data_IF_225312552879
#
_entry.id   IF_225312552879
#
_cell.length_a   1.000
_cell.length_b   1.000
_cell.length_c   1.000
_cell.angle_alpha   90.00
_cell.angle_beta   90.00
_cell.angle_gamma   90.00
#
_symmetry.space_group_name_H-M   'P 1'
#
loop_
_entity.id
_entity.type
_entity.pdbx_description
1 polymer ?
#
# COMPACT_ATOMS: atom_id res chain seq x y z
N UNK A 1 -17.61 -11.39 -3.96
CA UNK A 1 -17.53 -10.12 -3.88
C UNK A 1 -18.05 -9.52 -4.96
N UNK A 2 -18.42 -8.41 -4.75
CA UNK A 2 -18.24 -7.49 -6.21
C UNK A 2 -16.87 -6.89 -6.13
N UNK A 3 -16.15 -6.72 -6.75
CA UNK A 3 -15.03 -6.47 -6.91
C UNK A 3 -14.95 -4.59 -6.66
N UNK A 4 -16.07 -3.94 -7.15
CA UNK A 4 -15.98 -2.26 -6.72
C UNK A 4 -16.65 -2.16 -5.31
N UNK A 5 -17.46 -3.11 -5.14
CA UNK A 5 -17.78 -2.49 -3.10
C UNK A 5 -16.39 -3.07 -2.43
N UNK A 6 -15.98 -3.86 -2.74
CA UNK A 6 -14.65 -3.95 -1.79
C UNK A 6 -13.71 -3.38 -2.15
N UNK A 7 -13.37 -2.42 -3.10
CA UNK A 7 -12.54 -1.60 -3.28
C UNK A 7 -12.82 -0.51 -2.58
N UNK A 8 -14.07 0.05 -2.29
CA UNK A 8 -14.80 1.11 -1.73
C UNK A 8 -14.83 0.64 -0.12
N UNK A 9 -14.95 -0.04 0.27
CA UNK A 9 -14.61 -0.89 1.51
C UNK A 9 -13.31 -0.41 2.27
N UNK A 10 -12.71 -1.14 1.23
CA UNK A 10 -11.28 -0.90 0.84
C UNK A 10 -10.17 0.26 1.27
N UNK A 11 -10.81 1.56 0.41
CA UNK A 11 -10.49 3.11 0.29
C UNK A 11 -11.15 3.77 1.69
N UNK A 12 -12.59 3.07 2.12
CA UNK A 12 -12.64 3.62 3.35
C UNK A 12 -12.18 3.69 4.67
N UNK A 13 -11.61 2.08 4.60
CA UNK A 13 -10.66 1.60 5.68
C UNK A 13 -9.40 2.45 5.74
N UNK A 14 -9.12 2.45 4.36
CA UNK A 14 -7.45 3.38 4.68
C UNK A 14 -7.89 4.81 5.35
N UNK A 15 -8.59 5.39 4.92
CA UNK A 15 -8.98 7.12 5.22
C UNK A 15 -9.41 7.28 6.97
N UNK A 16 -10.24 6.00 7.21
CA UNK A 16 -10.69 5.81 8.89
C UNK A 16 -9.44 5.34 9.11
N UNK A 17 -8.57 4.63 9.19
CA UNK A 17 -7.45 3.99 9.60
C UNK A 17 -6.13 4.54 10.22
N UNK A 18 -6.10 4.74 11.58
CA UNK A 18 -4.76 5.21 12.35
C UNK A 18 -3.67 4.01 11.49
N UNK A 19 -4.12 3.46 11.74
CA UNK A 19 -2.98 1.89 11.47
C UNK A 19 -4.12 0.80 10.64
N UNK A 20 -3.26 0.53 9.44
CA UNK A 20 -3.75 -0.52 7.67
C UNK A 20 -2.85 -1.74 7.91
N UNK A 21 -3.89 -2.64 8.41
CA UNK A 21 -3.19 -4.54 8.41
C UNK A 21 -3.17 -4.84 7.72
N UNK A 22 -2.72 -5.18 6.75
CA UNK A 22 -3.04 -6.05 5.13
C UNK A 22 -2.45 -7.42 5.44
N UNK A 23 -3.45 -8.13 5.15
CA UNK A 23 -2.81 -9.54 5.64
C UNK A 23 -3.36 -10.53 4.37
N UNK A 24 -2.04 -11.13 4.18
CA UNK A 24 -1.90 -11.53 2.95
C UNK A 24 -1.38 -13.12 3.35
N UNK A 25 -1.60 -14.62 2.30
CA UNK A 25 -1.03 -15.57 2.30
C UNK A 25 0.01 -15.95 1.77
N UNK A 26 0.97 -16.69 2.37
CA UNK A 26 2.18 -17.22 1.61
C UNK A 26 3.30 -15.87 1.39
N UNK A 27 3.57 -14.93 0.86
CA UNK A 27 4.74 -14.44 0.09
C UNK A 27 4.14 -12.96 -0.31
N UNK A 28 4.96 -12.04 -0.07
CA UNK A 28 4.34 -10.94 -0.70
C UNK A 28 4.81 -11.33 -2.32
N UNK A 29 3.99 -11.57 -3.56
CA UNK A 29 3.89 -11.37 -5.14
C UNK A 29 3.37 -10.30 -5.43
N UNK A 30 3.79 -10.32 -7.12
CA UNK A 30 2.90 -9.41 -8.08
C UNK A 30 1.51 -8.92 -7.65
N UNK A 31 0.73 -10.12 -7.45
CA UNK A 31 -0.84 -10.26 -7.38
C UNK A 31 -0.93 -9.43 -6.36
N UNK A 32 -0.61 -9.79 -4.90
CA UNK A 32 -0.38 -8.70 -3.86
C UNK A 32 -0.34 -7.60 -4.21
N UNK A 33 0.68 -7.42 -4.48
CA UNK A 33 0.81 -5.90 -4.95
C UNK A 33 0.31 -4.65 -5.94
N UNK A 34 -0.55 -5.86 -6.87
CA UNK A 34 -1.18 -5.21 -7.47
C UNK A 34 -2.74 -4.99 -7.10
N UNK A 35 -2.63 -5.49 -6.11
CA UNK A 35 -4.24 -5.34 -5.19
C UNK A 35 -3.95 -4.27 -4.56
N UNK A 36 -2.40 -4.14 -3.79
CA UNK A 36 -2.54 -2.90 -2.88
C UNK A 36 -2.37 -1.51 -3.90
N UNK A 37 -1.59 -1.51 -4.90
CA UNK A 37 -1.59 -0.71 -5.74
C UNK A 37 -2.68 0.15 -6.27
N UNK A 38 -3.92 -0.94 -6.59
CA UNK A 38 -5.05 -0.25 -7.08
C UNK A 38 -6.17 0.54 -5.86
N UNK A 39 -5.60 0.12 -4.96
CA UNK A 39 -6.63 0.73 -3.60
C UNK A 39 -5.78 1.81 -3.72
N UNK A 40 -4.62 1.82 -3.13
CA UNK A 40 -3.59 3.46 -2.71
C UNK A 40 -4.31 4.55 -4.20
N UNK A 41 -4.08 3.83 -5.16
CA UNK A 41 -4.86 4.70 -6.62
C UNK A 41 -6.31 5.35 -6.29
N UNK A 42 -6.99 4.65 -5.78
CA UNK A 42 -8.20 4.88 -5.59
C UNK A 42 -8.73 5.98 -4.24
N UNK A 43 -7.63 5.39 -3.06
CA UNK A 43 -8.11 5.89 -2.07
C UNK A 43 -7.39 7.17 -1.82
N UNK A 44 -6.40 8.02 -2.96
CA UNK A 44 -5.47 9.01 -3.65
C UNK A 44 -6.60 9.64 -3.64
N UNK A 45 -7.56 9.14 -4.96
CA UNK A 45 -8.53 9.56 -5.89
C UNK A 45 -9.66 9.83 -5.15
N UNK A 46 -10.08 9.14 -4.30
CA UNK A 46 -11.29 9.47 -3.41
C UNK A 46 -10.85 10.58 -2.88
N UNK A 47 -10.05 10.93 -1.66
CA UNK A 47 -9.10 12.06 -0.89
C UNK A 47 -9.26 12.98 -2.01
N UNK A 48 -8.70 13.18 -2.76
CA UNK A 48 -8.58 14.30 -3.90
C UNK A 48 -10.52 15.09 -4.37
N UNK A 49 -11.01 14.31 -4.33
CA UNK A 49 -12.43 14.17 -4.76
C UNK A 49 -13.20 14.74 -3.25
N UNK A 50 -13.05 14.75 -2.53
CA UNK A 50 -13.43 15.05 -0.73
C UNK A 50 -12.88 16.00 -0.59
N UNK A 51 -11.68 17.01 -1.03
CA UNK A 51 -11.75 18.31 -0.76
C UNK A 51 -11.93 19.19 -1.66
N UNK A 52 -12.90 20.30 -0.85
CA UNK A 52 -13.07 21.37 -1.41
C UNK A 52 -12.34 22.05 -2.55
N UNK A 53 -12.67 22.69 -4.08
CA UNK A 53 -11.54 23.35 -4.94
C UNK A 53 -11.22 24.71 -4.08
N UNK A 54 -10.64 24.89 -3.27
CA UNK A 54 -10.15 26.03 -3.49
C UNK A 54 -8.54 26.26 -3.48
N UNK A 55 -8.23 27.15 -4.09
CA UNK A 55 -7.19 27.44 -4.99
C UNK A 55 -6.13 26.64 -5.38
N UNK A 56 -5.70 26.94 -6.70
CA UNK A 56 -5.07 26.60 -7.57
C UNK A 56 -3.09 26.25 -7.46
N UNK A 57 -2.85 25.49 -6.13
CA UNK A 57 -1.63 25.01 -5.32
C UNK A 57 -1.83 23.26 -5.26
N UNK A 58 -1.82 22.58 -6.70
CA UNK A 58 -1.93 21.12 -6.84
C UNK A 58 -1.03 20.65 -6.17
N UNK A 59 0.14 21.03 -5.67
CA UNK A 59 1.94 21.09 -5.15
C UNK A 59 1.67 20.82 -4.36
N UNK A 60 0.99 21.61 -3.18
CA UNK A 60 0.97 21.61 -1.54
C UNK A 60 0.03 20.41 -1.16
N UNK A 61 -0.99 19.83 -1.51
CA UNK A 61 -2.08 19.19 -1.72
C UNK A 61 -1.18 17.89 -1.16
N UNK A 62 -0.41 17.87 -2.31
CA UNK A 62 -0.30 15.75 -1.92
C UNK A 62 0.65 15.67 -0.60
N UNK A 63 1.86 17.23 0.32
CA UNK A 63 2.41 16.72 1.29
C UNK A 63 1.51 16.58 2.43
N UNK A 64 0.22 17.23 2.28
CA UNK A 64 -0.74 17.42 3.50
C UNK A 64 -1.22 16.03 3.01
N UNK A 65 -1.70 15.29 2.26
CA UNK A 65 -2.05 14.06 1.94
C UNK A 65 -1.31 12.84 2.98
N UNK A 66 0.02 13.07 2.64
CA UNK A 66 0.85 12.13 3.28
C UNK A 66 0.66 11.61 4.36
N UNK A 67 0.01 12.72 5.42
CA UNK A 67 -0.25 13.35 6.76
C UNK A 67 -1.09 12.38 7.21
N UNK A 68 -2.12 12.00 5.94
CA UNK A 68 -3.55 11.30 6.37
C UNK A 68 -2.91 9.78 5.87
N UNK A 69 -2.26 9.29 5.58
CA UNK A 69 -1.91 7.82 5.30
C UNK A 69 -1.81 7.07 7.01
N UNK A 70 -2.60 6.06 6.84
CA UNK A 70 -2.04 5.18 8.22
C UNK A 70 -0.98 4.80 8.11
N UNK A 71 -0.27 4.52 9.23
CA UNK A 71 0.91 3.64 9.65
C UNK A 71 0.57 1.57 9.26
N UNK A 72 0.96 1.96 7.85
CA UNK A 72 1.00 0.49 7.37
C UNK A 72 1.87 -0.89 7.89
N UNK A 73 0.84 -2.20 7.53
CA UNK A 73 1.68 -2.96 8.75
C UNK A 73 1.22 -4.28 7.87
N UNK A 74 2.30 -5.16 6.95
CA UNK A 74 1.98 -6.44 6.27
C UNK A 74 1.94 -7.60 7.00
N UNK A 75 1.04 -8.53 7.38
CA UNK A 75 0.74 -9.71 8.08
C UNK A 75 0.75 -10.59 7.26
N UNK A 76 2.21 -10.86 6.76
CA UNK A 76 1.92 -12.43 5.85
C UNK A 76 1.96 -13.56 6.55
N UNK A 77 0.77 -14.36 5.97
CA UNK A 77 0.82 -15.30 6.90
C UNK A 77 1.28 -16.87 6.39
N UNK A 78 1.44 -17.91 6.45
CA UNK A 78 1.69 -18.98 5.81
C UNK A 78 3.40 -18.96 5.48
N UNK A 79 3.89 -18.10 5.77
CA UNK A 79 5.05 -17.65 5.04
C UNK A 79 6.20 -18.55 5.30
N UNK A 80 6.53 -19.29 4.30
CA UNK A 80 7.87 -20.33 4.13
C UNK A 80 8.88 -20.13 3.52
N UNK A 81 9.31 -19.24 3.25
CA UNK A 81 10.76 -18.43 2.49
C UNK A 81 11.19 -18.62 4.21
N UNK A 82 12.35 -18.71 3.41
CA UNK A 82 14.08 -18.43 4.70
C UNK A 82 14.34 -17.03 4.30
N UNK A 83 14.46 -16.27 5.63
CA UNK A 83 14.74 -14.80 5.78
C UNK A 83 15.88 -14.32 5.36
N UNK A 84 16.49 -14.83 3.72
CA UNK A 84 18.11 -14.93 3.62
C UNK A 84 18.51 -14.08 2.35
N UNK A 85 19.30 -13.31 1.73
CA UNK A 85 19.89 -12.42 1.07
C UNK A 85 21.24 -12.84 0.28
N UNK A 86 21.44 -13.37 -0.66
CA UNK A 86 23.01 -13.45 -0.77
C UNK A 86 23.80 -14.13 0.45
N UNK A 87 22.95 -15.35 1.55
CA UNK A 87 23.43 -15.61 2.29
C UNK A 87 23.74 -15.24 3.88
N UNK A 88 23.12 -14.09 3.73
CA UNK A 88 23.18 -13.09 5.33
C UNK A 88 21.56 -12.92 5.64
N UNK A 89 21.53 -13.65 7.20
CA UNK A 89 20.02 -13.08 7.69
C UNK A 89 19.49 -11.90 7.59
N UNK A 90 18.24 -11.96 6.89
CA UNK A 90 18.03 -10.37 6.79
C UNK A 90 16.51 -10.63 7.91
N UNK A 91 15.99 -9.16 8.60
CA UNK A 91 15.07 -8.82 8.91
C UNK A 91 13.05 -9.07 8.11
N UNK A 92 12.54 -8.99 8.93
CA UNK A 92 11.00 -8.99 8.01
C UNK A 92 10.78 -7.73 7.69
N UNK A 93 11.45 -6.33 8.20
CA UNK A 93 11.13 -5.32 7.49
C UNK A 93 11.95 -4.93 6.11
N UNK A 94 13.58 -5.75 6.25
CA UNK A 94 14.43 -5.39 5.26
C UNK A 94 13.49 -6.57 4.02
N UNK A 95 12.99 -7.57 4.10
CA UNK A 95 12.18 -8.23 3.05
C UNK A 95 10.84 -7.52 2.73
N UNK A 96 10.29 -6.61 3.44
CA UNK A 96 9.53 -5.72 3.60
C UNK A 96 9.52 -4.76 2.06
N UNK A 97 10.88 -4.01 2.88
CA UNK A 97 11.07 -3.07 1.61
C UNK A 97 12.20 -3.13 0.65
N UNK A 98 12.00 -5.09 0.45
CA UNK A 98 12.98 -5.32 -0.44
C UNK A 98 11.89 -6.01 -2.05
N UNK A 99 10.73 -6.24 -0.73
CA UNK A 99 9.59 -6.65 -2.07
C UNK A 99 9.00 -5.11 -2.89
N UNK A 100 8.85 -4.20 -1.69
CA UNK A 100 8.47 -2.86 -2.58
C UNK A 100 9.35 -2.39 -3.44
N UNK A 101 10.93 -2.51 -3.19
CA UNK A 101 11.77 -1.81 -4.13
C UNK A 101 11.26 -2.31 -5.63
N UNK A 102 11.37 -0.78 -6.45
CA UNK A 102 10.87 -0.60 -7.44
C UNK A 102 12.13 -1.30 -8.66
N UNK A 103 11.39 -2.27 -9.24
CA UNK A 103 12.38 -2.74 -10.15
C UNK A 103 12.45 -1.87 -11.92
N UNK A 104 13.57 -1.46 -11.92
CA UNK A 104 13.66 -0.64 -13.06
C UNK A 104 13.44 -1.37 -14.17
N UNK A 105 12.35 -0.70 -14.80
CA UNK A 105 11.39 -1.68 -16.30
C UNK A 105 12.59 -1.45 -16.91
N UNK A 106 13.11 -2.53 -17.81
CA UNK A 106 13.71 -2.71 -19.41
C UNK A 106 12.44 -2.15 -19.88
N UNK A 107 12.79 -1.02 -20.55
CA UNK A 107 11.72 -0.81 -22.09
C UNK A 107 12.59 -1.46 -23.36
#
# INVERSE_FOLDING_TARGET
>A
GDTVNDAWIFALTVLLSSTLIYNSKGTIDQHAMDQMHYVVELSDRVTLKATPKESEDELEDSEKFASFFPTFVWAVRDFTLELKMDGEEISEDEYLEKALKLKAGKG
#
